data_IF_382923947506
#
_entry.id   IF_382923947506
#
_cell.length_a   1.000
_cell.length_b   1.000
_cell.length_c   1.000
_cell.angle_alpha   90.00
_cell.angle_beta   90.00
_cell.angle_gamma   90.00
#
_symmetry.space_group_name_H-M   'P 1'
#
loop_
_entity.id
_entity.type
_entity.pdbx_description
1 polymer ?
#
# COMPACT_ATOMS: atom_id res chain seq x y z
N UNK A 1 -22.05 -4.17 43.74
CA UNK A 1 -22.25 -2.85 42.57
C UNK A 1 -22.37 -3.51 41.29
N UNK A 2 -23.59 -3.05 40.38
CA UNK A 2 -23.68 -4.01 39.05
C UNK A 2 -22.53 -3.28 38.46
N UNK A 3 -22.30 -4.61 37.55
CA UNK A 3 -21.12 -4.13 36.35
C UNK A 3 -21.77 -3.45 35.37
N UNK A 4 -20.41 -2.37 35.18
CA UNK A 4 -20.57 -1.56 34.22
C UNK A 4 -21.37 -1.55 32.77
N UNK A 5 -20.35 -3.08 32.35
CA UNK A 5 -20.19 -3.30 30.90
C UNK A 5 -21.97 -4.17 30.78
N UNK A 6 -22.34 -4.16 32.07
CA UNK A 6 -24.04 -4.63 31.52
C UNK A 6 -25.03 -3.54 31.74
N UNK A 7 -24.90 -2.92 32.24
CA UNK A 7 -26.01 -2.02 32.73
C UNK A 7 -25.70 -0.38 31.62
N UNK A 8 -25.17 -0.68 30.12
CA UNK A 8 -25.10 -0.03 29.09
C UNK A 8 -26.19 1.20 28.95
N UNK A 9 -25.99 2.41 29.60
CA UNK A 9 -27.11 3.29 29.08
C UNK A 9 -26.94 4.39 27.88
N UNK A 10 -27.53 5.05 27.06
CA UNK A 10 -27.39 5.69 26.02
C UNK A 10 -25.63 5.55 25.57
N UNK A 11 -24.95 6.10 26.26
CA UNK A 11 -23.25 6.60 26.14
C UNK A 11 -22.63 5.39 27.33
N UNK A 12 -21.39 4.99 26.78
CA UNK A 12 -20.53 3.89 27.31
C UNK A 12 -20.14 4.99 28.39
N UNK A 13 -20.50 4.37 29.68
CA UNK A 13 -19.46 4.93 31.12
C UNK A 13 -17.99 4.37 31.46
N UNK A 14 -17.22 5.10 29.92
CA UNK A 14 -15.98 4.45 30.07
C UNK A 14 -14.79 4.70 30.91
N UNK A 15 -15.70 6.10 32.24
CA UNK A 15 -14.53 6.58 33.43
C UNK A 15 -15.14 5.23 34.43
N UNK A 16 -15.63 4.31 34.60
CA UNK A 16 -16.36 3.32 35.20
C UNK A 16 -16.10 1.94 35.03
N UNK A 17 -15.63 1.74 33.45
CA UNK A 17 -14.66 0.77 33.09
C UNK A 17 -13.25 0.27 33.32
N UNK A 18 -13.30 -1.21 34.34
CA UNK A 18 -11.67 -0.86 34.39
C UNK A 18 -11.15 -2.58 34.27
N UNK A 19 -10.43 -2.75 34.38
CA UNK A 19 -9.69 -4.31 34.14
C UNK A 19 -10.77 -5.47 34.93
N UNK A 20 -10.76 -4.85 36.29
CA UNK A 20 -11.52 -6.03 36.91
C UNK A 20 -12.84 -6.30 36.76
N UNK A 21 -13.42 -5.79 35.63
CA UNK A 21 -15.04 -5.71 35.20
C UNK A 21 -14.87 -6.26 34.07
N UNK A 22 -14.21 -6.38 33.25
CA UNK A 22 -13.94 -7.51 31.86
C UNK A 22 -14.55 -8.49 31.73
N UNK A 23 -13.83 -9.28 32.86
CA UNK A 23 -13.88 -10.67 32.82
C UNK A 23 -15.45 -11.03 33.22
N UNK A 24 -16.33 -10.64 34.37
CA UNK A 24 -17.20 -11.05 35.01
C UNK A 24 -18.38 -10.47 33.90
N UNK A 25 -18.19 -9.08 33.76
CA UNK A 25 -19.04 -8.34 32.66
C UNK A 25 -19.53 -9.24 31.40
N UNK A 26 -18.09 -9.73 30.46
CA UNK A 26 -18.26 -10.16 29.62
C UNK A 26 -19.25 -11.85 29.38
N UNK A 27 -18.75 -12.67 31.19
CA UNK A 27 -18.86 -13.44 31.20
C UNK A 27 -21.11 -13.62 31.60
N UNK A 28 -21.42 -12.83 31.88
CA UNK A 28 -22.66 -12.13 32.27
C UNK A 28 -23.78 -11.91 31.02
N UNK A 29 -23.12 -11.44 30.15
CA UNK A 29 -23.80 -10.82 28.57
C UNK A 29 -23.68 -11.86 27.55
N UNK A 30 -22.56 -12.78 27.94
CA UNK A 30 -22.51 -13.69 27.04
C UNK A 30 -23.72 -14.91 27.13
N UNK A 31 -23.41 -15.12 28.75
CA UNK A 31 -24.63 -15.71 29.21
C UNK A 31 -25.93 -15.39 28.57
N UNK A 32 -26.05 -14.41 29.04
CA UNK A 32 -27.64 -13.65 28.64
C UNK A 32 -28.23 -13.85 26.90
N UNK A 33 -27.08 -13.85 26.82
CA UNK A 33 -27.25 -13.57 24.97
C UNK A 33 -27.46 -15.27 24.64
N UNK A 34 -26.68 -16.24 25.70
CA UNK A 34 -27.05 -17.79 25.26
C UNK A 34 -28.60 -17.92 25.09
N UNK A 35 -29.02 -17.57 26.10
CA UNK A 35 -30.64 -17.79 26.72
C UNK A 35 -31.46 -17.13 25.66
N UNK A 36 -31.00 -15.72 25.13
CA UNK A 36 -32.21 -15.07 24.22
C UNK A 36 -31.37 -15.95 23.01
N UNK A 37 -30.60 -16.18 22.67
CA UNK A 37 -30.32 -17.11 21.22
C UNK A 37 -31.04 -18.81 21.42
N UNK A 38 -31.46 -19.07 22.41
CA UNK A 38 -32.15 -20.13 22.99
C UNK A 38 -33.49 -20.08 22.01
N UNK A 39 -33.99 -18.86 23.15
CA UNK A 39 -34.99 -18.24 22.37
C UNK A 39 -35.24 -18.19 20.58
N UNK A 40 -34.46 -17.56 20.35
CA UNK A 40 -34.74 -17.56 19.10
C UNK A 40 -34.77 -18.37 18.10
N UNK A 41 -33.80 -19.80 18.29
CA UNK A 41 -33.51 -21.10 18.16
C UNK A 41 -34.78 -21.51 17.98
N UNK A 42 -35.26 -21.80 19.32
CA UNK A 42 -36.72 -21.94 19.50
C UNK A 42 -37.84 -21.61 18.49
N UNK A 43 -37.80 -20.49 18.30
CA UNK A 43 -38.79 -19.50 17.38
C UNK A 43 -38.85 -20.01 15.78
N UNK A 44 -37.48 -20.05 15.69
CA UNK A 44 -37.19 -20.24 14.67
C UNK A 44 -37.34 -21.88 13.98
N UNK A 45 -37.35 -22.58 14.80
CA UNK A 45 -37.68 -23.90 14.60
C UNK A 45 -39.21 -24.45 14.47
N UNK A 46 -40.20 -23.84 15.45
CA UNK A 46 -41.34 -24.40 15.90
C UNK A 46 -42.30 -22.69 14.82
N UNK A 47 -42.01 -21.84 14.37
CA UNK A 47 -43.31 -20.81 14.35
C UNK A 47 -42.95 -20.70 12.71
N UNK A 48 -41.87 -21.02 12.17
CA UNK A 48 -41.74 -20.91 10.72
C UNK A 48 -42.79 -21.86 9.38
N UNK A 49 -43.95 -21.45 9.82
CA UNK A 49 -44.90 -22.10 8.71
C UNK A 49 -45.81 -21.41 8.76
N UNK A 50 -47.02 -20.75 9.70
CA UNK A 50 -48.27 -20.72 9.35
C UNK A 50 -48.98 -19.18 9.29
N UNK A 51 -48.39 -18.01 9.82
CA UNK A 51 -49.03 -17.12 9.72
C UNK A 51 -47.68 -15.93 9.51
N UNK A 52 -47.51 -15.15 8.35
CA UNK A 52 -46.66 -14.53 7.98
C UNK A 52 -46.77 -12.40 8.13
N UNK A 53 -47.25 -12.66 9.66
CA UNK A 53 -47.25 -11.30 10.33
C UNK A 53 -45.35 -11.02 10.77
N UNK A 54 -45.13 -10.06 10.45
CA UNK A 54 -44.11 -9.47 10.94
C UNK A 54 -42.46 -10.28 11.14
N UNK A 55 -42.53 -11.26 10.19
CA UNK A 55 -41.50 -12.49 10.25
C UNK A 55 -39.78 -11.05 10.54
N UNK A 56 -39.73 -10.36 10.03
CA UNK A 56 -39.26 -9.07 10.33
C UNK A 56 -38.87 -8.91 11.53
N UNK A 57 -39.70 -8.28 12.57
CA UNK A 57 -39.81 -8.18 13.84
C UNK A 57 -39.00 -8.93 14.93
N UNK A 58 -39.87 -10.45 14.08
CA UNK A 58 -39.80 -11.69 15.21
C UNK A 58 -38.48 -12.35 14.90
N UNK A 59 -37.47 -12.52 13.63
CA UNK A 59 -36.24 -13.30 13.64
C UNK A 59 -35.43 -12.51 13.85
N UNK A 60 -35.18 -10.76 12.51
CA UNK A 60 -34.60 -10.41 12.42
C UNK A 60 -33.88 -9.42 13.64
N UNK A 61 -35.22 -8.30 14.00
CA UNK A 61 -34.66 -7.72 15.01
C UNK A 61 -34.41 -8.50 16.08
N UNK A 62 -34.47 -9.04 16.65
CA UNK A 62 -33.67 -10.11 18.34
C UNK A 62 -32.50 -10.18 17.63
N UNK A 63 -32.30 -11.04 16.70
CA UNK A 63 -30.88 -11.55 15.97
C UNK A 63 -29.72 -10.26 15.97
N UNK A 64 -30.65 -8.98 15.73
CA UNK A 64 -29.71 -7.92 15.41
C UNK A 64 -29.66 -7.29 17.28
N UNK A 65 -30.38 -7.28 17.72
CA UNK A 65 -30.21 -7.11 19.46
C UNK A 65 -28.99 -7.65 20.15
N UNK A 66 -29.06 -9.33 19.90
CA UNK A 66 -27.81 -10.38 20.23
C UNK A 66 -26.96 -9.80 19.46
N UNK A 67 -26.38 -9.18 18.36
CA UNK A 67 -25.30 -8.95 17.68
C UNK A 67 -24.72 -7.52 18.42
N UNK A 68 -25.67 -6.63 18.21
CA UNK A 68 -25.43 -5.34 18.81
C UNK A 68 -24.80 -5.71 20.39
N UNK A 69 -25.42 -5.95 20.83
CA UNK A 69 -25.59 -6.07 22.64
C UNK A 69 -23.62 -6.42 23.12
N UNK A 70 -23.56 -7.17 22.28
CA UNK A 70 -22.32 -8.23 22.16
C UNK A 70 -21.00 -6.70 21.67
N UNK A 71 -21.62 -6.54 20.57
CA UNK A 71 -20.84 -5.30 19.52
C UNK A 71 -20.65 -4.16 20.42
N UNK A 72 -21.39 -3.54 21.45
CA UNK A 72 -21.69 -2.44 22.42
C UNK A 72 -20.46 -2.86 23.29
N UNK A 73 -20.37 -4.16 24.16
CA UNK A 73 -19.79 -4.38 25.21
C UNK A 73 -17.87 -4.77 24.74
N UNK A 74 -18.15 -5.23 23.81
CA UNK A 74 -16.85 -5.58 23.46
C UNK A 74 -15.90 -4.26 22.86
N UNK A 75 -16.84 -3.27 22.05
CA UNK A 75 -16.58 -2.20 21.38
C UNK A 75 -15.79 -1.42 22.98
N UNK A 76 -16.11 -1.34 23.86
CA UNK A 76 -15.99 -0.32 25.02
C UNK A 76 -14.71 -1.47 25.40
N UNK A 77 -14.37 -2.50 25.48
CA UNK A 77 -13.34 -3.28 26.09
C UNK A 77 -12.24 -2.62 24.73
N UNK A 78 -12.38 -3.08 23.46
CA UNK A 78 -11.69 -3.24 22.42
C UNK A 78 -11.12 -1.53 22.59
N UNK A 79 -11.81 -0.54 22.76
CA UNK A 79 -11.52 0.39 22.22
C UNK A 79 -10.56 1.05 23.60
N UNK A 80 -11.07 0.89 25.13
CA UNK A 80 -10.44 1.02 25.99
C UNK A 80 -8.48 0.40 25.71
N UNK A 81 -8.86 -1.00 25.03
CA UNK A 81 -7.40 -1.03 25.06
C UNK A 81 -6.70 -0.97 24.04
N UNK A 82 -7.10 -0.10 23.39
CA UNK A 82 -6.58 0.33 22.35
C UNK A 82 -5.93 2.19 22.22
N UNK A 83 -6.30 2.79 23.45
CA UNK A 83 -6.39 4.15 23.80
C UNK A 83 -5.66 3.77 24.98
N UNK A 84 -6.51 2.91 26.33
CA UNK A 84 -5.56 3.14 27.27
C UNK A 84 -5.41 1.94 28.28
N UNK A 85 -4.42 1.74 27.46
CA UNK A 85 -3.52 0.26 27.61
C UNK A 85 -3.05 -0.06 28.69
N UNK A 86 -2.96 -1.78 29.17
CA UNK A 86 -2.23 -1.55 30.66
C UNK A 86 -2.39 -3.18 30.39
N UNK A 87 -0.94 -4.01 31.35
CA UNK A 87 -0.96 -5.02 31.47
C UNK A 87 -2.11 -5.81 32.15
N UNK A 88 -2.54 -5.25 33.38
CA UNK A 88 -4.16 -6.14 33.70
C UNK A 88 -5.20 -5.98 32.60
N UNK A 89 -5.67 -4.74 31.79
CA UNK A 89 -6.31 -4.97 30.90
C UNK A 89 -6.40 -5.81 29.66
N UNK A 90 -4.93 -6.18 29.03
CA UNK A 90 -4.30 -7.18 28.17
C UNK A 90 -4.79 -8.30 28.97
N UNK A 91 -4.71 -8.61 29.77
CA UNK A 91 -4.55 -10.03 30.71
C UNK A 91 -6.27 -10.47 30.74
N UNK A 92 -7.12 -9.54 30.91
CA UNK A 92 -8.36 -9.69 30.89
C UNK A 92 -9.39 -9.33 29.35
N UNK A 93 -8.54 -8.91 28.97
CA UNK A 93 -9.23 -9.05 27.30
C UNK A 93 -8.97 -10.59 26.63
N UNK A 94 -7.55 -11.07 27.34
CA UNK A 94 -6.89 -11.98 26.83
C UNK A 94 -7.90 -13.43 26.86
N UNK A 95 -7.89 -13.32 28.88
CA UNK A 95 -9.43 -14.51 29.12
C UNK A 95 -10.52 -14.32 28.72
N UNK A 96 -11.02 -12.87 28.52
CA UNK A 96 -13.07 -12.94 28.44
C UNK A 96 -12.58 -13.00 26.35
N UNK A 97 -11.93 -12.99 25.55
CA UNK A 97 -12.10 -12.98 24.17
C UNK A 97 -12.37 -14.23 24.00
N UNK A 98 -12.06 -15.59 24.38
CA UNK A 98 -12.68 -16.77 23.97
C UNK A 98 -13.96 -17.18 24.23
N UNK A 99 -14.57 -16.34 24.77
CA UNK A 99 -15.94 -16.49 25.34
C UNK A 99 -16.82 -15.75 24.14
N UNK A 100 -16.13 -14.43 24.17
CA UNK A 100 -16.53 -13.23 22.55
C UNK A 100 -16.99 -14.45 21.45
N UNK A 101 -15.81 -15.30 20.96
CA UNK A 101 -15.65 -16.05 19.42
C UNK A 101 -16.71 -17.40 19.99
N UNK A 102 -16.66 -17.43 21.24
CA UNK A 102 -16.99 -18.84 21.01
C UNK A 102 -18.84 -18.76 20.84
N UNK A 103 -19.38 -17.72 21.25
CA UNK A 103 -20.54 -17.17 21.42
C UNK A 103 -20.42 -16.73 19.62
N UNK A 104 -19.78 -16.50 18.95
CA UNK A 104 -19.88 -15.84 18.05
C UNK A 104 -19.85 -16.85 16.77
N UNK A 105 -19.30 -17.92 16.83
CA UNK A 105 -18.82 -18.91 16.30
C UNK A 105 -20.28 -20.20 16.42
N UNK A 106 -20.85 -19.95 17.54
CA UNK A 106 -21.93 -20.43 17.75
C UNK A 106 -23.26 -20.15 17.22
N UNK A 107 -23.45 -18.66 17.33
CA UNK A 107 -24.66 -18.09 16.44
C UNK A 107 -24.36 -18.32 15.29
N UNK A 108 -23.26 -17.74 14.05
CA UNK A 108 -22.65 -18.16 13.26
C UNK A 108 -23.09 -19.57 12.44
N UNK A 109 -23.11 -20.16 13.25
CA UNK A 109 -23.39 -21.65 13.00
C UNK A 109 -24.78 -22.40 13.27
N UNK A 110 -25.44 -21.64 13.48
CA UNK A 110 -26.94 -22.00 14.11
C UNK A 110 -27.46 -22.61 12.94
N UNK A 111 -27.86 -23.84 12.83
CA UNK A 111 -28.44 -24.40 11.93
C UNK A 111 -29.94 -23.77 12.01
N UNK A 112 -31.01 -23.69 13.03
CA UNK A 112 -32.20 -23.39 13.13
C UNK A 112 -32.48 -22.09 12.22
N UNK A 113 -31.00 -20.68 12.54
CA UNK A 113 -31.55 -19.66 11.99
C UNK A 113 -30.82 -19.70 10.64
N UNK A 114 -30.21 -20.52 10.04
CA UNK A 114 -29.58 -20.46 8.76
C UNK A 114 -30.86 -20.71 8.13
N UNK A 115 -31.92 -22.05 8.07
CA UNK A 115 -32.41 -22.49 7.67
C UNK A 115 -33.97 -21.88 7.65
N UNK A 116 -34.14 -20.54 8.62
CA UNK A 116 -35.19 -19.52 8.45
C UNK A 116 -34.94 -18.88 7.66
N UNK A 117 -33.66 -18.05 7.53
CA UNK A 117 -33.23 -17.17 6.62
C UNK A 117 -33.14 -17.93 5.02
N UNK A 118 -32.79 -18.78 4.72
CA UNK A 118 -33.11 -20.11 3.63
C UNK A 118 -34.61 -19.85 3.10
N UNK A 119 -35.18 -19.72 3.64
CA UNK A 119 -36.58 -20.10 3.83
C UNK A 119 -37.07 -18.59 3.42
N UNK A 120 -36.56 -17.49 3.89
CA UNK A 120 -36.71 -16.26 3.70
C UNK A 120 -36.67 -16.10 2.40
N UNK A 121 -35.16 -16.24 1.79
CA UNK A 121 -34.55 -16.06 0.67
C UNK A 121 -35.32 -16.80 -0.35
N UNK A 122 -36.04 -18.12 -0.10
CA UNK A 122 -36.75 -18.47 -1.62
C UNK A 122 -38.44 -18.53 -0.93
N UNK A 123 -38.55 -17.72 -0.20
CA UNK A 123 -40.52 -17.18 0.14
C UNK A 123 -40.74 -16.40 -0.74
N UNK A 124 -42.09 -16.53 -1.17
CA UNK A 124 -42.59 -15.22 -1.41
C UNK A 124 -42.57 -13.97 -0.85
N UNK A 125 -42.05 -14.06 0.63
CA UNK A 125 -42.17 -13.03 1.30
C UNK A 125 -40.28 -12.14 0.78
N UNK A 126 -39.65 -12.80 0.46
CA UNK A 126 -38.81 -11.99 -0.07
C UNK A 126 -38.63 -10.86 -1.26
N UNK A 127 -39.81 -11.13 -2.66
CA UNK A 127 -39.67 -10.47 -3.36
C UNK A 127 -40.91 -9.15 -2.67
N UNK A 128 -41.10 -9.53 -0.99
CA UNK A 128 -41.71 -8.06 -1.01
C UNK A 128 -41.05 -7.06 -0.36
N UNK A 129 -39.73 -7.58 0.05
CA UNK A 129 -38.42 -6.45 0.89
C UNK A 129 -38.41 -5.35 0.29
N UNK A 130 -38.06 -4.24 0.59
CA UNK A 130 -37.07 -3.39 0.10
C UNK A 130 -35.87 -3.88 -0.46
N UNK A 131 -35.15 -2.98 -1.08
CA UNK A 131 -33.35 -3.62 -1.38
C UNK A 131 -32.64 -3.28 -0.06
N UNK A 132 -32.68 -2.62 0.93
CA UNK A 132 -31.93 -2.80 2.10
C UNK A 132 -31.91 -3.88 2.80
N UNK A 133 -33.90 -4.65 3.20
CA UNK A 133 -33.52 -5.99 3.37
C UNK A 133 -33.73 -6.92 3.02
N UNK A 134 -33.25 -7.27 1.82
CA UNK A 134 -32.88 -8.28 0.85
C UNK A 134 -31.18 -8.41 0.81
N UNK A 135 -30.54 -6.91 0.72
CA UNK A 135 -29.24 -7.46 1.32
C UNK A 135 -29.03 -7.82 2.35
N UNK A 136 -29.82 -7.44 3.28
CA UNK A 136 -29.51 -8.01 4.92
C UNK A 136 -29.83 -9.44 4.97
N UNK A 137 -30.74 -9.99 4.60
CA UNK A 137 -30.66 -11.28 4.54
C UNK A 137 -29.54 -12.39 3.72
N UNK A 138 -29.40 -11.78 2.78
CA UNK A 138 -28.11 -12.28 1.46
C UNK A 138 -26.98 -12.03 2.37
N UNK A 139 -26.41 -10.95 3.12
CA UNK A 139 -25.70 -10.49 3.84
C UNK A 139 -25.54 -11.67 4.68
N UNK A 140 -26.31 -12.48 5.84
CA UNK A 140 -26.95 -12.77 6.84
C UNK A 140 -26.24 -14.58 6.34
N UNK A 141 -27.38 -14.48 5.36
CA UNK A 141 -26.68 -15.91 4.73
C UNK A 141 -25.32 -16.26 3.72
N UNK A 142 -24.67 -15.44 3.13
CA UNK A 142 -23.52 -15.47 3.11
C UNK A 142 -22.46 -15.46 4.63
N UNK A 143 -22.68 -14.65 5.49
CA UNK A 143 -21.86 -14.49 6.86
C UNK A 143 -22.06 -16.10 7.74
N UNK A 144 -23.74 -16.92 7.31
CA UNK A 144 -23.28 -17.75 8.11
C UNK A 144 -22.42 -18.93 7.50
N UNK A 145 -22.27 -18.74 6.07
CA UNK A 145 -21.86 -20.17 5.26
C UNK A 145 -20.09 -19.75 5.39
N UNK A 146 -20.04 -18.48 5.21
CA UNK A 146 -18.52 -17.92 5.64
C UNK A 146 -18.28 -18.65 7.24
N UNK A 147 -18.96 -18.12 8.11
CA UNK A 147 -18.88 -18.99 9.37
C UNK A 147 -18.56 -20.14 9.58
N UNK A 148 -19.09 -21.47 8.19
CA UNK A 148 -18.72 -22.53 8.18
C UNK A 148 -20.07 -23.58 8.87
N UNK A 149 -21.48 -22.91 8.42
CA UNK A 149 -22.63 -23.67 8.84
C UNK A 149 -22.78 -25.18 8.31
N UNK A 150 -22.34 -25.09 6.74
CA UNK A 150 -22.49 -26.16 6.29
C UNK A 150 -21.05 -26.87 6.17
N UNK A 151 -20.27 -26.68 7.38
CA UNK A 151 -19.41 -27.52 7.16
C UNK A 151 -19.95 -28.89 8.34
N UNK A 152 -18.78 -30.42 7.65
CA UNK A 152 -19.08 -31.29 8.43
C UNK A 152 -18.73 -31.23 9.27
N UNK A 153 -18.76 -32.05 10.68
CA UNK A 153 -18.57 -32.05 12.52
C UNK A 153 -16.75 -32.21 12.44
N UNK A 154 -16.40 -32.38 11.80
CA UNK A 154 -14.81 -32.88 12.27
C UNK A 154 -14.06 -31.50 11.68
N UNK A 155 -14.52 -31.32 10.48
CA UNK A 155 -13.93 -29.59 9.42
C UNK A 155 -14.86 -28.64 10.72
N UNK A 156 -15.72 -28.75 10.92
CA UNK A 156 -16.59 -27.96 12.13
C UNK A 156 -15.29 -27.61 13.16
N UNK A 157 -15.11 -28.71 14.19
CA UNK A 157 -14.05 -28.67 15.01
C UNK A 157 -12.92 -28.01 14.50
N UNK A 158 -12.39 -28.57 13.80
CA UNK A 158 -10.67 -27.58 13.19
C UNK A 158 -10.97 -26.29 12.92
N UNK A 159 -12.05 -26.05 12.12
CA UNK A 159 -12.37 -24.56 12.12
C UNK A 159 -12.67 -23.69 12.97
N UNK A 160 -13.04 -23.82 14.08
CA UNK A 160 -13.50 -23.54 15.55
C UNK A 160 -12.27 -23.67 16.04
N UNK A 161 -11.32 -24.39 16.12
CA UNK A 161 -9.97 -24.31 16.67
C UNK A 161 -9.65 -23.43 16.10
N UNK A 162 -9.17 -23.10 14.44
CA UNK A 162 -8.50 -22.14 13.75
C UNK A 162 -8.87 -20.40 14.09
N UNK A 163 -10.42 -20.52 14.30
CA UNK A 163 -11.07 -19.37 14.79
C UNK A 163 -10.59 -18.68 15.84
N UNK A 164 -10.37 -19.89 17.36
CA UNK A 164 -10.16 -19.23 18.59
C UNK A 164 -8.48 -19.38 18.25
N UNK A 165 -7.35 -19.91 17.76
CA UNK A 165 -5.86 -20.19 17.34
C UNK A 165 -5.55 -18.89 17.17
N UNK A 166 -4.77 -17.76 18.17
CA UNK A 166 -4.08 -16.57 18.11
C UNK A 166 -2.90 -16.67 16.92
N UNK A 167 -3.22 -17.97 15.94
CA UNK A 167 -2.14 -18.89 15.74
C UNK A 167 -1.45 -18.06 14.59
N UNK A 168 -0.92 -17.07 14.16
CA UNK A 168 -0.58 -16.55 12.79
C UNK A 168 -0.08 -17.92 12.83
N UNK A 169 -0.35 -18.02 11.63
CA UNK A 169 0.07 -20.20 11.41
C UNK A 169 1.36 -20.13 10.81
N UNK A 170 1.90 -21.08 12.00
CA UNK A 170 3.51 -21.42 12.21
C UNK A 170 4.22 -21.37 11.04
N UNK A 171 4.91 -20.47 10.78
CA UNK A 171 5.67 -20.47 9.75
C UNK A 171 7.03 -20.97 9.48
N UNK A 172 7.45 -22.16 9.14
CA UNK A 172 8.63 -22.87 9.31
C UNK A 172 9.96 -22.02 8.94
N UNK A 173 9.51 -20.98 7.80
CA UNK A 173 10.49 -20.36 7.78
C UNK A 173 11.26 -19.69 9.08
N UNK A 174 12.57 -19.48 9.06
CA UNK A 174 13.59 -18.91 10.44
C UNK A 174 13.06 -19.41 11.56
N UNK A 175 13.39 -20.75 11.80
CA UNK A 175 12.95 -21.53 13.24
C UNK A 175 13.78 -21.11 14.06
N UNK A 176 15.25 -20.56 13.95
CA UNK A 176 16.23 -20.15 14.86
C UNK A 176 15.39 -19.09 15.78
N UNK A 177 14.31 -18.33 15.48
CA UNK A 177 14.10 -17.33 16.26
C UNK A 177 12.50 -17.75 17.11
N UNK A 178 12.52 -19.00 16.65
CA UNK A 178 11.48 -19.56 17.63
C UNK A 178 11.73 -19.88 18.73
N UNK A 179 13.47 -19.88 18.75
CA UNK A 179 14.45 -20.32 20.37
C UNK A 179 14.14 -18.98 21.55
N UNK A 180 13.35 -18.14 20.93
CA UNK A 180 13.41 -16.73 21.55
C UNK A 180 11.66 -17.32 22.14
N UNK A 181 11.02 -18.29 22.02
CA UNK A 181 9.66 -18.57 22.44
C UNK A 181 9.84 -19.74 23.37
N UNK A 182 10.42 -20.77 23.46
CA UNK A 182 10.60 -21.95 23.76
C UNK A 182 11.14 -21.69 25.24
N UNK A 183 10.81 -22.20 25.89
CA UNK A 183 11.28 -22.28 27.68
C UNK A 183 12.17 -23.09 27.24
N UNK A 184 13.26 -23.07 27.72
CA UNK A 184 14.90 -23.88 27.83
C UNK A 184 15.01 -24.53 29.01
N UNK A 185 13.99 -25.98 29.16
CA UNK A 185 14.20 -26.66 30.34
C UNK A 185 15.21 -26.82 31.20
N UNK A 186 15.22 -25.82 32.74
CA UNK A 186 16.48 -26.14 33.52
C UNK A 186 16.55 -24.54 34.14
N UNK A 187 16.00 -23.99 33.70
CA UNK A 187 16.24 -22.43 34.34
C UNK A 187 14.98 -21.73 35.03
N UNK A 188 14.04 -22.59 36.42
CA UNK A 188 13.72 -21.60 37.45
C UNK A 188 13.27 -22.64 38.62
N UNK A 189 14.12 -22.43 39.71
CA UNK A 189 13.70 -22.46 41.27
C UNK A 189 13.91 -20.77 41.22
N UNK A 190 12.22 -20.46 41.84
CA UNK A 190 11.91 -19.35 42.64
C UNK A 190 11.19 -18.13 41.49
N UNK A 191 10.60 -17.23 42.23
CA UNK A 191 9.59 -15.85 41.78
C UNK A 191 10.23 -14.92 41.07
N UNK A 192 10.94 -15.07 40.17
CA UNK A 192 12.22 -13.77 39.40
C UNK A 192 10.93 -13.47 38.46
N UNK A 193 11.11 -12.05 38.17
CA UNK A 193 9.95 -11.80 36.89
C UNK A 193 10.96 -12.12 35.89
N UNK A 194 10.40 -13.18 35.10
CA UNK A 194 10.57 -13.53 33.90
C UNK A 194 11.44 -11.92 32.77
N UNK A 195 12.21 -12.25 32.90
CA UNK A 195 12.92 -10.95 31.80
C UNK A 195 12.61 -10.96 30.43
N UNK A 196 11.65 -9.87 30.03
CA UNK A 196 10.89 -9.31 28.58
C UNK A 196 12.18 -10.03 27.26
N UNK A 197 13.20 -9.63 27.71
CA UNK A 197 14.45 -9.73 26.62
C UNK A 197 14.75 -11.44 26.19
N UNK A 198 14.23 -12.07 27.00
CA UNK A 198 15.03 -13.64 27.14
C UNK A 198 13.94 -14.44 26.46
N UNK A 199 12.46 -14.12 26.90
CA UNK A 199 11.33 -14.62 26.64
C UNK A 199 10.02 -13.86 26.12
N UNK A 200 9.72 -14.31 24.89
CA UNK A 200 8.80 -14.16 24.44
C UNK A 200 7.69 -14.41 23.44
N UNK A 201 6.46 -14.14 23.54
CA UNK A 201 5.70 -14.57 22.69
C UNK A 201 5.59 -14.89 21.76
N UNK A 202 5.27 -16.35 21.21
CA UNK A 202 5.28 -16.60 19.87
C UNK A 202 4.93 -15.80 18.52
N UNK A 203 3.61 -15.33 19.26
CA UNK A 203 3.33 -13.86 18.34
C UNK A 203 4.05 -13.22 17.91
N UNK A 204 4.45 -12.67 18.70
CA UNK A 204 5.75 -11.38 18.20
C UNK A 204 6.84 -12.12 18.06
N UNK A 205 7.13 -13.31 18.38
CA UNK A 205 8.43 -13.83 17.03
C UNK A 205 7.76 -14.25 15.28
N UNK A 206 6.19 -14.70 15.55
CA UNK A 206 5.83 -14.64 14.04
C UNK A 206 5.77 -13.12 13.29
N UNK A 207 5.24 -12.18 14.11
CA UNK A 207 5.29 -10.90 13.65
C UNK A 207 6.53 -10.39 13.27
N UNK A 208 7.71 -10.56 13.89
CA UNK A 208 9.47 -10.86 13.76
C UNK A 208 9.68 -10.99 12.18
N UNK A 209 9.29 -12.36 12.49
CA UNK A 209 9.68 -13.51 11.30
C UNK A 209 8.31 -12.80 9.81
N UNK A 210 7.76 -12.53 9.97
CA UNK A 210 6.89 -11.97 8.47
C UNK A 210 7.76 -9.92 8.64
N UNK A 211 7.81 -9.32 9.49
CA UNK A 211 9.23 -7.76 9.01
C UNK A 211 9.85 -8.87 8.45
N UNK A 212 10.74 -9.82 8.71
CA UNK A 212 12.19 -9.91 8.05
C UNK A 212 12.24 -10.07 6.85
N UNK A 213 11.19 -11.06 6.80
CA UNK A 213 10.22 -11.74 5.29
C UNK A 213 10.31 -10.54 3.91
N UNK A 214 9.65 -9.81 4.78
CA UNK A 214 9.30 -8.30 3.89
C UNK A 214 10.99 -7.10 3.43
N UNK A 215 11.81 -7.76 4.58
CA UNK A 215 12.92 -7.01 4.47
C UNK A 215 13.68 -6.75 2.99
N UNK A 216 13.93 -7.69 2.46
CA UNK A 216 14.03 -8.28 1.21
C UNK A 216 13.93 -7.59 0.16
N UNK A 217 12.75 -7.42 0.10
CA UNK A 217 11.47 -6.71 -0.53
C UNK A 217 11.65 -5.38 -0.50
N UNK A 218 11.97 -4.91 0.52
CA UNK A 218 11.86 -3.73 0.68
C UNK A 218 13.27 -3.24 0.59
N UNK A 219 14.53 -3.60 0.09
CA UNK A 219 15.83 -3.76 -0.26
C UNK A 219 15.69 -3.66 -1.72
N UNK A 220 14.91 -4.21 -2.50
CA UNK A 220 15.29 -3.87 -3.36
C UNK A 220 14.61 -2.38 -4.17
N UNK A 221 13.54 -2.55 -3.84
CA UNK A 221 13.25 -0.96 -3.93
C UNK A 221 14.65 0.74 -3.43
N UNK A 222 15.63 0.18 -2.88
CA UNK A 222 16.64 1.39 -2.72
C UNK A 222 17.08 1.69 -4.01
N UNK A 223 17.21 1.40 -5.00
CA UNK A 223 17.98 1.65 -5.89
C UNK A 223 17.58 2.28 -7.14
N UNK A 224 16.13 2.00 -7.25
CA UNK A 224 14.90 3.14 -7.80
C UNK A 224 15.16 4.12 -6.83
N UNK A 225 14.69 3.86 -5.26
CA UNK A 225 14.61 5.78 -4.97
C UNK A 225 16.25 6.33 -5.00
N UNK A 226 17.49 6.02 -5.07
CA UNK A 226 18.35 6.61 -4.90
C UNK A 226 18.28 7.41 -6.64
N UNK A 227 18.19 6.65 -7.99
CA UNK A 227 17.49 7.30 -9.43
C UNK A 227 16.75 8.26 -9.32
N UNK A 228 15.07 8.07 -8.68
CA UNK A 228 14.10 9.08 -8.31
C UNK A 228 14.72 10.26 -7.82
N UNK A 229 15.40 10.15 -6.74
CA UNK A 229 16.21 11.23 -5.77
C UNK A 229 16.97 12.32 -6.31
N UNK A 230 17.55 11.74 -7.42
CA UNK A 230 18.71 12.03 -8.32
C UNK A 230 17.32 13.37 -9.54
N UNK A 231 16.57 12.79 -10.06
CA UNK A 231 16.12 13.59 -10.95
C UNK A 231 15.39 14.63 -10.58
N UNK A 232 14.40 14.73 -8.71
CA UNK A 232 14.25 15.50 -7.99
C UNK A 232 15.16 16.94 -7.82
N UNK A 233 16.45 16.94 -7.94
CA UNK A 233 17.42 18.29 -7.50
C UNK A 233 17.49 18.66 -9.15
N UNK A 234 17.92 17.92 -10.09
CA UNK A 234 17.98 18.44 -10.90
C UNK A 234 16.79 19.90 -11.72
N UNK A 235 15.98 18.85 -11.44
CA UNK A 235 14.40 19.60 -11.87
C UNK A 235 14.67 20.91 -11.11
N UNK A 236 14.20 21.41 -9.60
CA UNK A 236 14.73 22.59 -9.11
C UNK A 236 15.55 23.38 -9.81
N UNK A 237 16.93 22.48 -9.92
CA UNK A 237 18.08 23.32 -10.76
C UNK A 237 17.86 23.93 -12.18
N UNK A 238 16.91 23.74 -12.81
CA UNK A 238 16.88 23.63 -13.76
C UNK A 238 15.19 24.97 -13.84
N UNK A 239 14.57 24.44 -12.52
CA UNK A 239 13.29 25.85 -12.42
C UNK A 239 14.64 27.16 -12.53
N UNK A 240 15.71 27.42 -11.39
CA UNK A 240 16.38 28.49 -11.61
C UNK A 240 16.54 29.22 -12.66
N UNK A 241 16.94 29.16 -13.19
CA UNK A 241 17.54 29.14 -14.66
C UNK A 241 16.06 29.43 -16.30
N UNK A 242 15.38 28.98 -16.13
CA UNK A 242 13.84 29.50 -16.44
C UNK A 242 13.42 30.22 -16.22
N UNK A 243 12.32 31.18 -17.39
CA UNK A 243 11.43 32.11 -16.51
C UNK A 243 10.44 31.44 -16.47
N UNK A 244 9.90 31.40 -15.22
CA UNK A 244 8.69 30.88 -14.43
C UNK A 244 7.56 31.53 -14.14
N UNK A 245 7.14 32.80 -15.42
CA UNK A 245 6.24 33.71 -14.81
C UNK A 245 5.39 33.43 -15.58
N UNK A 246 4.07 33.35 -15.15
CA UNK A 246 2.79 32.93 -15.86
C UNK A 246 1.97 34.20 -16.19
N UNK A 247 2.07 33.93 -17.64
CA UNK A 247 1.11 35.00 -18.21
C UNK A 247 2.44 36.26 -19.02
N UNK A 248 1.34 37.03 -19.27
CA UNK A 248 1.90 38.10 -21.05
C UNK A 248 2.28 39.71 -19.71
N UNK A 249 1.73 39.71 -18.83
CA UNK A 249 1.31 40.85 -18.22
C UNK A 249 3.12 41.55 -17.11
N UNK A 250 3.09 42.53 -17.36
CA UNK A 250 3.92 43.22 -16.62
C UNK A 250 3.95 42.63 -14.76
N UNK A 251 2.44 42.17 -14.45
CA UNK A 251 2.32 42.22 -13.18
C UNK A 251 1.87 40.68 -12.84
N UNK A 252 2.16 39.68 -14.01
CA UNK A 252 2.50 38.20 -13.92
C UNK A 252 2.80 37.18 -12.95
N UNK A 253 2.46 36.41 -12.53
CA UNK A 253 2.53 35.72 -11.34
C UNK A 253 3.82 35.03 -11.64
N UNK A 254 4.86 34.97 -10.59
CA UNK A 254 5.88 34.59 -10.85
C UNK A 254 6.57 33.11 -10.18
N UNK A 255 6.02 32.15 -10.38
CA UNK A 255 6.32 30.76 -9.60
C UNK A 255 7.57 30.40 -9.56
N UNK A 256 8.02 29.81 -7.96
CA UNK A 256 8.98 29.76 -7.45
C UNK A 256 9.55 28.68 -8.08
N UNK A 257 10.94 28.02 -8.43
CA UNK A 257 11.41 27.05 -8.89
C UNK A 257 11.11 25.44 -7.95
N UNK A 258 10.98 25.96 -6.71
CA UNK A 258 10.76 25.01 -5.74
C UNK A 258 9.21 24.36 -6.02
N UNK A 259 8.39 25.15 -6.27
CA UNK A 259 6.84 24.88 -7.24
C UNK A 259 6.85 23.86 -7.76
N UNK A 260 7.94 23.45 -8.96
CA UNK A 260 7.29 22.69 -10.08
C UNK A 260 7.43 21.81 -10.10
N UNK A 261 7.43 20.50 -8.58
CA UNK A 261 6.66 19.39 -8.25
C UNK A 261 5.68 19.41 -8.31
N UNK A 262 4.52 20.70 -8.19
CA UNK A 262 3.32 20.62 -7.76
C UNK A 262 2.73 19.60 -9.52
N UNK A 263 3.33 20.41 -10.39
CA UNK A 263 2.66 19.42 -11.48
C UNK A 263 2.57 17.96 -12.15
N UNK A 264 4.07 17.42 -11.08
CA UNK A 264 4.03 15.74 -11.07
C UNK A 264 3.28 15.39 -9.93
N UNK A 265 2.60 16.09 -8.78
CA UNK A 265 1.76 15.77 -8.34
C UNK A 265 0.35 16.40 -8.71
N UNK A 266 -0.40 16.81 -9.73
CA UNK A 266 -1.00 17.24 -10.15
C UNK A 266 -1.82 16.01 -11.15
N UNK A 267 -0.17 15.66 -12.05
CA UNK A 267 -0.11 14.70 -13.32
C UNK A 267 -0.90 12.90 -12.40
N UNK A 268 0.03 13.28 -11.61
CA UNK A 268 -0.63 11.60 -10.39
C UNK A 268 -2.16 11.75 -9.65
N UNK A 269 -2.36 12.72 -9.84
CA UNK A 269 -3.93 12.76 -9.57
C UNK A 269 -4.90 12.27 -10.64
N UNK A 270 -4.58 12.61 -11.56
CA UNK A 270 -5.22 12.55 -12.81
C UNK A 270 -4.82 10.90 -13.47
N UNK A 271 -3.84 10.57 -13.17
CA UNK A 271 -3.57 9.36 -13.71
C UNK A 271 -3.82 8.21 -12.77
N UNK A 272 -3.49 8.61 -11.65
CA UNK A 272 -4.22 7.33 -10.65
C UNK A 272 -5.65 7.41 -10.67
N UNK A 273 -7.10 8.09 -11.38
CA UNK A 273 -8.33 7.63 -11.34
C UNK A 273 -8.07 6.45 -13.34
N UNK A 274 -6.83 7.02 -13.87
CA UNK A 274 -6.78 6.31 -15.05
C UNK A 274 -6.17 5.02 -14.80
N UNK A 275 -5.38 4.94 -14.30
CA UNK A 275 -5.08 3.49 -13.69
C UNK A 275 -5.98 2.58 -13.48
N UNK A 276 -6.69 3.29 -12.23
CA UNK A 276 -7.56 1.91 -11.75
C UNK A 276 -8.85 1.82 -12.24
N UNK A 277 -9.29 2.86 -13.10
CA UNK A 277 -10.36 2.71 -14.14
C UNK A 277 -9.67 1.86 -15.59
N UNK A 278 -8.56 2.04 -15.98
CA UNK A 278 -8.58 1.34 -17.23
C UNK A 278 -7.37 0.51 -17.07
N UNK A 279 -6.56 0.67 -16.56
CA UNK A 279 -5.65 -0.48 -16.47
C UNK A 279 -5.74 -1.63 -15.59
N UNK A 280 -6.37 -1.66 -14.34
CA UNK A 280 -6.46 -2.48 -13.70
C UNK A 280 -7.74 -3.68 -14.29
N UNK A 281 -8.91 -3.14 -14.39
CA UNK A 281 -9.40 -4.08 -15.07
C UNK A 281 -9.25 -4.80 -16.80
N UNK A 282 -8.85 -3.96 -17.60
CA UNK A 282 -7.99 -4.87 -18.33
C UNK A 282 -7.06 -5.78 -18.08
N UNK A 283 -6.19 -5.28 -17.42
CA UNK A 283 -5.19 -6.84 -16.17
C UNK A 283 -5.93 -7.63 -15.73
N UNK A 284 -7.40 -7.19 -15.33
CA UNK A 284 -7.74 -8.41 -14.44
C UNK A 284 -8.91 -9.58 -15.23
N UNK A 285 -8.77 -8.56 -16.57
CA UNK A 285 -9.47 -9.48 -17.44
C UNK A 285 -8.22 -10.66 -18.25
N UNK A 286 -6.96 -10.19 -18.68
CA UNK A 286 -5.84 -10.74 -19.38
C UNK A 286 -5.44 -11.62 -17.76
N UNK A 287 -5.26 -11.22 -16.46
CA UNK A 287 -4.81 -12.33 -15.50
C UNK A 287 -5.92 -13.25 -14.72
N UNK A 288 -7.47 -13.01 -15.42
CA UNK A 288 -8.11 -13.99 -14.64
C UNK A 288 -8.25 -14.01 -13.22
N UNK A 289 -7.76 -13.19 -12.37
CA UNK A 289 -7.48 -12.48 -10.86
C UNK A 289 -8.50 -11.81 -10.73
N UNK A 290 -9.63 -11.77 -9.34
CA UNK A 290 -10.00 -11.08 -9.25
C UNK A 290 -9.74 -9.39 -8.55
N UNK A 291 -8.30 -9.47 -8.22
CA UNK A 291 -7.78 -8.28 -7.96
C UNK A 291 -6.69 -7.74 -8.94
N UNK A 292 -6.32 -8.55 -10.71
CA UNK A 292 -6.17 -8.15 -11.12
C UNK A 292 -4.43 -8.00 -11.14
N UNK A 293 -3.39 -6.98 -10.60
CA UNK A 293 -1.76 -6.89 -11.00
C UNK A 293 -1.65 -7.32 -9.67
N UNK A 294 -0.85 -7.91 -9.11
CA UNK A 294 -0.52 -8.15 -7.57
C UNK A 294 0.37 -7.00 -7.24
N UNK A 295 0.35 -6.84 -5.84
CA UNK A 295 1.63 -5.83 -5.53
C UNK A 295 2.69 -5.70 -5.59
N UNK A 296 3.57 -7.31 -5.66
CA UNK A 296 5.26 -7.58 -6.16
C UNK A 296 5.07 -7.32 -7.54
N UNK A 297 4.32 -7.81 -8.54
CA UNK A 297 4.04 -7.63 -9.64
C UNK A 297 3.88 -6.02 -10.60
N UNK A 298 3.77 -4.99 -9.42
CA UNK A 298 3.55 -3.43 -10.05
C UNK A 298 4.88 -3.08 -9.64
N UNK A 299 5.19 -3.54 -8.14
CA UNK A 299 6.70 -2.86 -8.18
C UNK A 299 7.73 -3.80 -9.10
N UNK A 300 7.78 -4.74 -9.27
CA UNK A 300 9.02 -5.32 -10.04
C UNK A 300 8.26 -5.13 -12.08
N UNK A 301 7.05 -4.07 -12.19
CA UNK A 301 7.51 -3.69 -13.17
C UNK A 301 7.69 -2.34 -13.56
N UNK A 302 7.32 -1.83 -11.92
CA UNK A 302 8.17 -0.44 -12.39
C UNK A 302 9.80 -0.17 -11.94
N UNK A 303 9.97 -1.24 -11.63
CA UNK A 303 11.99 -1.58 -11.29
C UNK A 303 12.31 -1.57 -12.86
N UNK A 304 11.78 -2.30 -13.52
CA UNK A 304 12.17 -3.14 -15.11
C UNK A 304 12.54 -1.87 -15.97
N UNK A 305 11.09 -0.85 -15.74
CA UNK A 305 11.12 0.09 -16.13
C UNK A 305 12.13 1.48 -16.00
N UNK A 306 12.19 1.83 -14.86
CA UNK A 306 13.61 2.52 -14.28
C UNK A 306 14.95 1.82 -14.80
N UNK A 307 14.88 0.62 -14.58
CA UNK A 307 16.12 -0.20 -15.01
C UNK A 307 16.82 0.17 -16.68
N UNK A 308 15.96 -0.14 -17.27
CA UNK A 308 16.47 -0.08 -18.61
C UNK A 308 16.04 1.37 -19.13
N UNK A 309 15.22 2.81 -18.08
CA UNK A 309 15.37 3.78 -18.38
C UNK A 309 17.25 4.35 -18.03
N UNK A 310 17.36 4.16 -16.97
CA UNK A 310 18.65 4.22 -16.32
C UNK A 310 20.16 3.55 -17.13
N UNK A 311 19.90 2.07 -18.08
CA UNK A 311 20.78 1.76 -18.94
C UNK A 311 21.13 2.83 -19.97
N UNK A 312 19.65 3.37 -20.66
CA UNK A 312 20.01 4.22 -21.91
C UNK A 312 20.37 5.33 -21.45
N UNK A 313 20.27 5.79 -20.77
CA UNK A 313 20.87 6.97 -19.64
C UNK A 313 22.30 7.23 -19.84
N UNK A 314 22.87 6.11 -19.04
CA UNK A 314 24.15 5.62 -18.89
C UNK A 314 24.99 5.23 -20.08
N UNK A 315 24.31 4.52 -21.35
CA UNK A 315 24.79 4.59 -22.76
C UNK A 315 25.15 5.79 -22.90
N UNK A 316 24.10 6.49 -22.82
CA UNK A 316 24.45 8.01 -23.70
C UNK A 316 25.08 9.00 -23.55
N UNK A 317 25.78 8.82 -22.14
CA UNK A 317 26.79 9.26 -21.01
C UNK A 317 28.06 8.74 -21.44
N UNK A 318 27.91 7.43 -21.46
CA UNK A 318 29.07 6.62 -21.90
C UNK A 318 29.72 6.91 -23.58
N UNK A 319 28.81 7.19 -24.41
CA UNK A 319 28.84 7.22 -25.19
C UNK A 319 29.51 8.67 -26.75
N UNK A 320 28.26 9.32 -25.81
CA UNK A 320 28.52 10.74 -25.87
C UNK A 320 29.18 11.98 -25.44
N UNK A 321 28.77 11.73 -24.14
CA UNK A 321 29.40 12.74 -22.94
C UNK A 321 31.05 12.11 -23.33
N UNK A 322 31.30 11.47 -22.84
CA UNK A 322 32.55 10.73 -22.56
C UNK A 322 33.27 11.18 -24.26
N UNK A 323 32.89 10.74 -25.57
CA UNK A 323 33.16 10.67 -26.86
C UNK A 323 33.49 12.09 -26.90
N UNK A 324 32.97 13.02 -26.75
CA UNK A 324 32.81 14.43 -26.68
C UNK A 324 34.01 15.00 -25.92
N UNK A 325 34.29 14.77 -24.52
CA UNK A 325 35.34 15.02 -23.50
C UNK A 325 36.85 14.44 -23.98
N UNK A 326 36.27 13.24 -24.33
CA UNK A 326 38.01 12.46 -24.99
C UNK A 326 38.29 13.50 -26.24
N UNK A 327 37.88 13.96 -27.11
CA UNK A 327 37.84 14.29 -28.27
C UNK A 327 38.22 15.90 -28.37
N UNK A 328 37.46 16.39 -27.12
CA UNK A 328 37.88 17.56 -27.47
C UNK A 328 39.28 17.32 -26.38
N UNK A 329 39.52 16.90 -25.43
CA UNK A 329 40.70 16.62 -24.59
C UNK A 329 41.80 16.21 -25.82
N UNK A 330 42.08 15.43 -26.36
CA UNK A 330 42.88 15.06 -27.02
C UNK A 330 43.42 16.23 -28.58
N UNK A 331 42.30 16.67 -28.85
CA UNK A 331 42.64 17.52 -30.09
C UNK A 331 42.84 18.95 -29.81
N UNK A 332 42.77 19.23 -27.87
CA UNK A 332 43.32 20.73 -27.83
C UNK A 332 44.64 20.11 -27.35
N UNK A 333 45.32 21.80 -27.37
CA UNK A 333 47.13 22.06 -27.28
C UNK A 333 46.95 21.51 -25.56
N UNK A 334 48.23 21.19 -25.23
CA UNK A 334 48.33 20.95 -23.82
C UNK A 334 47.63 21.75 -22.59
N UNK A 335 48.13 22.96 -23.30
CA UNK A 335 47.97 24.22 -21.82
C UNK A 335 46.60 24.66 -22.16
N UNK A 336 45.28 24.15 -23.04
CA UNK A 336 44.48 24.47 -23.14
C UNK A 336 43.09 23.27 -23.04
N UNK A 337 43.51 22.55 -22.26
CA UNK A 337 42.54 21.01 -22.04
C UNK A 337 41.80 21.39 -20.96
N UNK A 338 42.09 21.88 -20.29
CA UNK A 338 40.77 22.44 -19.04
C UNK A 338 39.86 23.23 -19.56
N UNK A 339 40.28 23.92 -20.71
CA UNK A 339 39.17 25.05 -21.47
C UNK A 339 38.56 24.33 -22.24
N UNK A 340 38.97 23.01 -23.14
CA UNK A 340 37.93 22.30 -23.73
C UNK A 340 37.65 21.25 -22.87
N UNK A 341 37.33 20.69 -22.16
CA UNK A 341 36.12 20.37 -21.03
C UNK A 341 35.14 21.57 -20.40
N UNK A 342 35.77 22.30 -20.16
CA UNK A 342 34.79 23.22 -19.85
C UNK A 342 33.55 23.79 -21.12
N UNK A 343 34.22 23.40 -22.48
CA UNK A 343 33.23 23.51 -23.92
C UNK A 343 32.33 22.54 -23.45
N UNK A 344 32.68 21.31 -23.14
CA UNK A 344 31.20 20.02 -23.28
C UNK A 344 30.48 20.35 -21.86
N UNK A 345 30.70 20.98 -21.34
CA UNK A 345 29.35 21.30 -20.32
C UNK A 345 28.55 22.80 -20.76
N UNK A 346 29.54 23.23 -21.41
CA UNK A 346 28.67 24.32 -22.23
C UNK A 346 28.30 24.03 -23.54
N UNK A 347 28.16 22.97 -23.77
CA UNK A 347 27.54 22.22 -24.67
C UNK A 347 25.99 22.18 -24.39
N UNK A 348 25.98 21.30 -23.81
CA UNK A 348 24.72 20.51 -22.05
C UNK A 348 24.10 22.25 -21.97
N UNK A 349 25.03 22.98 -21.54
CA UNK A 349 24.22 24.37 -21.43
C UNK A 349 23.39 24.86 -22.32
N UNK A 350 24.52 25.27 -23.54
CA UNK A 350 23.80 25.65 -24.84
C UNK A 350 22.23 25.55 -25.23
N UNK A 351 22.63 23.77 -25.03
CA UNK A 351 20.86 22.75 -25.54
C UNK A 351 19.97 22.84 -24.77
N UNK A 352 19.91 23.71 -23.31
CA UNK A 352 18.73 23.97 -22.61
C UNK A 352 18.18 24.98 -22.99
N UNK A 353 19.39 26.07 -23.32
CA UNK A 353 18.83 27.58 -24.08
C UNK A 353 18.03 27.52 -25.09
N UNK A 354 18.91 26.44 -26.20
CA UNK A 354 18.19 26.55 -27.21
C UNK A 354 16.70 25.12 -27.35
N UNK A 355 17.19 24.64 -25.96
CA UNK A 355 15.68 24.24 -25.80
C UNK A 355 14.39 24.77 -25.76
N UNK A 356 15.09 25.83 -24.30
CA UNK A 356 14.16 26.82 -23.99
C UNK A 356 13.50 27.75 -25.00
N UNK A 357 14.21 28.32 -26.31
CA UNK A 357 14.03 29.24 -27.09
C UNK A 357 13.36 28.18 -28.26
N UNK A 358 13.69 26.86 -28.70
CA UNK A 358 12.77 25.89 -29.38
C UNK A 358 11.19 26.32 -28.97
N UNK A 359 10.83 25.87 -27.61
CA UNK A 359 9.91 26.09 -26.81
C UNK A 359 9.16 27.59 -26.96
N UNK A 360 9.88 28.46 -27.06
CA UNK A 360 9.25 29.99 -27.21
C UNK A 360 9.07 30.43 -28.47
N UNK A 361 9.73 29.69 -29.75
CA UNK A 361 9.26 29.99 -30.76
C UNK A 361 7.95 28.97 -31.21
N UNK A 362 7.94 28.03 -31.04
CA UNK A 362 6.45 27.04 -31.25
C UNK A 362 5.78 27.96 -30.89
N UNK A 363 5.39 28.60 -29.36
CA UNK A 363 4.70 29.28 -28.27
C UNK A 363 4.00 30.11 -29.06
N UNK A 364 5.04 30.76 -29.83
CA UNK A 364 5.18 32.33 -30.67
C UNK A 364 4.32 32.00 -31.87
N UNK A 365 4.89 30.53 -32.77
CA UNK A 365 4.24 30.80 -33.78
C UNK A 365 2.70 30.09 -34.16
N UNK A 366 2.49 29.39 -32.95
CA UNK A 366 1.26 28.48 -33.15
C UNK A 366 -0.09 28.80 -32.56
N UNK A 367 0.06 29.79 -31.27
CA UNK A 367 -0.70 30.60 -30.55
C UNK A 367 -1.98 29.58 -30.14
N UNK A 368 -1.15 28.23 -30.08
CA UNK A 368 -1.68 27.11 -29.05
C UNK A 368 -1.17 26.96 -28.22
N UNK A 369 -1.53 26.58 -26.87
CA UNK A 369 -1.23 25.88 -25.32
C UNK A 369 -0.32 25.15 -26.11
N UNK A 370 1.46 24.96 -25.52
CA UNK A 370 1.54 23.52 -25.71
C UNK A 370 1.58 23.05 -24.47
N UNK A 371 0.89 23.48 -23.42
CA UNK A 371 0.34 22.26 -22.09
C UNK A 371 -0.15 21.68 -22.88
N UNK A 372 -1.05 21.41 -23.82
CA UNK A 372 -2.29 20.47 -24.64
C UNK A 372 -1.79 19.59 -25.86
N UNK A 373 -0.66 19.74 -25.86
CA UNK A 373 -0.10 18.86 -27.18
C UNK A 373 1.68 18.88 -27.05
N UNK A 374 2.29 17.92 -26.56
CA UNK A 374 3.23 17.76 -25.48
C UNK A 374 3.94 16.77 -27.20
N UNK A 375 3.04 15.90 -27.59
CA UNK A 375 3.65 15.08 -28.68
C UNK A 375 4.17 16.06 -29.99
N UNK A 376 4.28 17.13 -30.37
CA UNK A 376 4.65 17.71 -31.08
C UNK A 376 5.95 18.85 -30.91
N UNK A 377 6.26 18.75 -29.20
CA UNK A 377 7.58 19.14 -28.86
C UNK A 377 8.50 18.09 -29.05
N UNK A 378 8.07 16.48 -28.62
CA UNK A 378 8.95 15.59 -29.18
C UNK A 378 9.15 14.67 -30.36
N UNK A 379 8.13 15.71 -31.32
CA UNK A 379 8.27 15.42 -33.22
C UNK A 379 9.24 16.48 -33.47
N UNK A 380 9.06 17.36 -32.98
CA UNK A 380 10.66 18.58 -33.63
C UNK A 380 12.08 18.51 -33.14
N UNK A 381 11.81 17.58 -31.51
CA UNK A 381 13.26 17.41 -31.27
C UNK A 381 13.89 16.18 -31.84
N UNK A 382 12.88 15.49 -31.78
CA UNK A 382 13.11 14.29 -32.92
C UNK A 382 13.69 14.38 -34.31
N UNK A 383 12.74 15.63 -35.00
CA UNK A 383 13.68 16.21 -36.13
C UNK A 383 14.79 16.94 -36.23
N UNK A 384 15.37 17.69 -35.09
CA UNK A 384 15.88 18.04 -34.40
C UNK A 384 17.24 17.43 -34.66
N UNK A 385 17.15 16.31 -33.60
CA UNK A 385 18.42 15.54 -33.88
C UNK A 385 18.56 14.47 -34.51
N UNK A 386 17.65 14.11 -35.61
CA UNK A 386 17.74 13.71 -36.94
C UNK A 386 18.69 14.74 -38.01
N UNK A 387 18.39 15.52 -38.18
CA UNK A 387 19.28 16.61 -38.51
C UNK A 387 20.88 16.52 -37.87
N UNK A 388 20.84 17.10 -36.54
CA UNK A 388 22.03 16.56 -36.13
C UNK A 388 22.61 15.62 -35.94
N UNK A 389 22.46 14.48 -36.73
CA UNK A 389 22.83 13.05 -36.59
C UNK A 389 23.52 13.33 -38.12
N UNK A 390 22.64 13.95 -38.63
CA UNK A 390 23.19 13.89 -40.39
C UNK A 390 24.41 14.82 -40.37
N UNK A 391 24.10 16.30 -39.49
CA UNK A 391 25.14 17.25 -39.79
C UNK A 391 26.57 16.78 -39.29
N UNK A 392 26.77 15.70 -38.19
CA UNK A 392 27.49 15.57 -37.33
C UNK A 392 28.12 14.46 -38.28
N UNK A 393 27.42 13.69 -39.06
CA UNK A 393 27.96 12.05 -40.14
C UNK A 393 28.70 13.46 -41.25
N UNK A 394 28.21 14.31 -41.75
CA UNK A 394 29.07 14.98 -42.26
C UNK A 394 30.30 15.97 -41.96
N UNK A 395 30.19 16.48 -40.59
CA UNK A 395 31.40 16.83 -40.14
C UNK A 395 32.41 16.01 -40.01
N UNK A 396 31.66 14.70 -39.72
CA UNK A 396 33.18 13.56 -38.93
C UNK A 396 33.75 12.77 -40.44
N UNK A 397 32.93 13.51 -41.86
CA UNK A 397 33.78 12.88 -42.70
C UNK A 397 34.67 13.87 -43.31
N UNK A 398 34.55 15.48 -42.87
CA UNK A 398 35.68 16.01 -43.36
C UNK A 398 36.61 16.47 -42.09
N UNK A 399 36.67 15.85 -41.08
CA UNK A 399 37.07 16.10 -39.87
C UNK A 399 38.75 14.95 -40.14
N UNK A 400 39.70 15.55 -40.14
CA UNK A 400 40.85 15.23 -39.91
C UNK A 400 41.39 15.09 -38.00
N UNK A 401 41.44 13.71 -37.88
CA UNK A 401 42.15 13.40 -36.50
C UNK A 401 43.18 14.48 -36.81
N UNK A 402 44.16 15.27 -35.83
CA UNK A 402 45.20 15.50 -35.74
C UNK A 402 45.74 14.61 -34.18
N UNK A 403 46.94 13.70 -34.29
CA UNK A 403 47.47 13.63 -33.16
C UNK A 403 48.93 15.12 -32.69
N UNK A 404 48.48 15.78 -31.90
CA UNK A 404 49.71 16.09 -31.83
C UNK A 404 50.94 15.61 -31.28
N UNK A 405 51.66 15.77 -31.72
CA UNK A 405 53.42 15.25 -31.45
C UNK A 405 53.86 16.08 -29.98
N UNK A 406 53.22 15.62 -29.04
CA UNK A 406 54.21 16.35 -27.73
C UNK A 406 54.80 15.28 -26.84
N UNK A 407 56.60 15.32 -27.34
CA UNK A 407 56.99 15.17 -26.50
C UNK A 407 56.72 14.23 -24.64
N UNK A 408 56.85 12.99 -24.63
CA UNK A 408 56.79 12.71 -23.24
C UNK A 408 57.28 12.82 -22.08
N UNK A 409 57.04 14.50 -21.88
CA UNK A 409 57.46 14.48 -20.82
C UNK A 409 56.71 14.24 -19.35
N UNK A 410 56.62 12.85 -19.19
CA UNK A 410 56.49 12.04 -17.68
C UNK A 410 55.77 12.23 -16.69
N UNK A 411 54.23 12.63 -17.23
CA UNK A 411 53.42 13.12 -15.90
C UNK A 411 51.92 13.48 -16.59
N UNK A 412 51.90 12.26 -17.14
CA UNK A 412 50.57 11.50 -17.61
C UNK A 412 49.92 11.24 -16.09
N UNK A 413 49.21 12.13 -15.32
CA UNK A 413 48.28 11.48 -14.60
C UNK A 413 47.18 10.69 -15.29
N UNK A 414 46.74 9.25 -15.08
CA UNK A 414 45.71 8.92 -15.85
C UNK A 414 44.34 9.35 -15.27
N UNK A 415 43.56 10.22 -15.91
CA UNK A 415 41.87 10.46 -15.83
C UNK A 415 41.88 9.21 -15.34
N UNK A 416 41.85 9.26 -13.75
CA UNK A 416 40.97 8.66 -12.99
C UNK A 416 39.71 8.54 -13.26
N UNK A 417 38.61 8.05 -13.89
CA UNK A 417 37.37 7.80 -13.80
C UNK A 417 36.65 9.03 -12.43
N UNK A 418 36.01 9.97 -12.29
CA UNK A 418 35.00 10.34 -11.75
C UNK A 418 33.69 10.47 -12.59
#
# INVERSE_FOLDING_TARGET
>A
MVNPLVSVGCLPEFNRVEAHHVVPGVKQVVKELEEDLLELECFAASSFGENGGDLWEALIHPFECILDRLTVVWGIVSHLKDVNDSDALRAAVDEAQPLRTNFLLRLGQSNALYQAFEKIRSGALFDTLNEAQQRVVEGRLKDAILNGVALEHEKKVHFNEIQQSRVIDRNSDRRFLDRAATIVNGEHHGSEKINPWRLRPVSHVEELKLLLRMTPVWATGIPIFVAWWQQSTFWIGQGYVMDLRMGSSPHAFKMQPVTLPVFSLLTMMIFLPFYDKLVVPLAAKVTRNPRGITFLQRIGVGITFAASAMLVAGAVEAFVTIGYLEFFYDQSPPSMRSMAAAAVWAIIGTGNYVSTAIVALIKRSTRISMTENLEYFYWVLAGCLAVDFVAHLLVSTFYTYTKPDYADDGDQVPIAMI
#
